data_IF_651722715430
#
_entry.id   IF_651722715430
#
_cell.length_a   1.000
_cell.length_b   1.000
_cell.length_c   1.000
_cell.angle_alpha   90.00
_cell.angle_beta   90.00
_cell.angle_gamma   90.00
#
_symmetry.space_group_name_H-M   'P 1'
#
loop_
_entity.id
_entity.type
_entity.pdbx_description
1 polymer ?
#
# COMPACT_ATOMS: atom_id res chain seq x y z
N UNK A 1 -21.98 -0.01 2.24
CA UNK A 1 -22.31 -0.14 3.82
C UNK A 1 -20.63 0.18 3.61
N UNK A 2 -20.24 1.11 5.21
CA UNK A 2 -18.67 1.68 5.57
C UNK A 2 -18.44 -0.03 5.70
N UNK A 3 -17.47 -0.38 5.37
CA UNK A 3 -16.29 -1.62 6.11
C UNK A 3 -15.71 -1.38 7.24
N UNK A 4 -15.53 -2.21 7.73
CA UNK A 4 -14.75 -2.35 8.96
C UNK A 4 -13.52 -2.26 8.54
N UNK A 5 -12.35 -1.25 8.90
CA UNK A 5 -10.78 -1.19 8.93
C UNK A 5 -10.40 -1.50 10.02
N UNK A 6 -9.13 -2.31 9.73
CA UNK A 6 -8.27 -2.67 10.89
C UNK A 6 -6.70 -3.17 10.69
N UNK A 7 -5.97 -3.45 11.91
CA UNK A 7 -4.81 -4.25 11.32
C UNK A 7 -5.25 -5.67 11.02
N UNK A 8 -4.23 -6.49 9.97
CA UNK A 8 -4.40 -7.68 9.84
C UNK A 8 -3.90 -8.45 10.82
N UNK A 9 -4.18 -9.73 11.97
CA UNK A 9 -3.94 -10.42 13.18
C UNK A 9 -3.67 -11.37 12.24
N UNK A 10 -2.96 -12.60 12.83
CA UNK A 10 -2.73 -13.72 12.52
C UNK A 10 -3.82 -15.01 12.14
N UNK A 11 -4.49 -14.27 12.80
CA UNK A 11 -6.31 -15.46 12.28
C UNK A 11 -6.41 -15.27 11.23
N UNK A 12 -6.55 -13.71 10.72
CA UNK A 12 -6.75 -13.78 9.49
C UNK A 12 -6.57 -13.82 8.37
N UNK A 13 -5.06 -14.47 8.18
CA UNK A 13 -3.99 -15.19 6.96
C UNK A 13 -4.62 -16.34 6.22
N UNK A 14 -5.38 -17.22 6.97
CA UNK A 14 -5.90 -18.13 5.94
C UNK A 14 -7.11 -17.46 5.01
N UNK A 15 -8.06 -15.95 5.24
CA UNK A 15 -8.70 -16.26 4.85
C UNK A 15 -8.29 -14.81 3.67
N UNK A 16 -7.55 -13.87 4.20
CA UNK A 16 -6.01 -13.10 3.14
C UNK A 16 -5.50 -14.12 2.11
N UNK A 17 -5.67 -15.01 2.39
CA UNK A 17 -4.71 -16.06 1.20
C UNK A 17 -5.76 -16.23 0.22
N UNK A 18 -6.90 -16.70 0.81
CA UNK A 18 -7.80 -17.19 -0.07
C UNK A 18 -8.34 -15.77 -1.20
N UNK A 19 -8.24 -15.16 -0.31
CA UNK A 19 -8.87 -13.75 -0.79
C UNK A 19 -7.89 -12.81 -1.99
N UNK A 20 -6.74 -12.93 -1.48
CA UNK A 20 -5.45 -12.81 -2.26
C UNK A 20 -5.19 -13.67 -3.41
N UNK A 21 -5.77 -14.81 -3.50
CA UNK A 21 -5.40 -15.87 -4.50
C UNK A 21 -3.86 -16.45 -4.28
N UNK A 22 -3.64 -16.19 -3.28
CA UNK A 22 -1.93 -16.59 -3.17
C UNK A 22 -1.60 -16.49 -1.63
N UNK A 23 -0.24 -17.46 -1.51
CA UNK A 23 -0.10 -17.34 -0.22
C UNK A 23 0.82 -16.17 0.46
N UNK A 24 0.58 -15.70 1.45
CA UNK A 24 1.19 -14.53 2.37
C UNK A 24 1.74 -14.72 3.30
N UNK A 25 3.01 -15.02 3.01
CA UNK A 25 4.07 -15.56 4.16
C UNK A 25 4.90 -14.30 5.37
N UNK A 26 4.50 -12.99 4.96
CA UNK A 26 5.34 -12.09 5.49
C UNK A 26 4.55 -10.66 5.57
N UNK A 27 3.58 -10.28 5.55
CA UNK A 27 2.95 -9.02 5.65
C UNK A 27 1.88 -8.78 7.09
N UNK A 28 2.49 -9.66 7.86
CA UNK A 28 2.08 -9.30 9.29
C UNK A 28 1.57 -8.01 9.99
N UNK A 29 3.24 -7.76 9.86
CA UNK A 29 3.31 -6.09 10.78
C UNK A 29 2.54 -4.76 10.26
N UNK A 30 2.52 -4.62 8.96
CA UNK A 30 1.70 -3.34 7.40
C UNK A 30 0.90 -3.51 6.67
N UNK A 31 -0.31 -4.71 7.20
CA UNK A 31 -1.57 -4.32 6.28
C UNK A 31 -2.46 -4.24 6.94
N UNK A 32 -3.59 -3.44 6.43
CA UNK A 32 -4.96 -3.06 7.25
C UNK A 32 -5.73 -3.85 5.84
N UNK A 33 -6.68 -4.56 6.40
CA UNK A 33 -7.89 -4.72 6.08
C UNK A 33 -9.22 -4.56 6.15
N UNK A 34 -10.04 -4.55 5.28
CA UNK A 34 -11.38 -4.41 5.32
C UNK A 34 -12.30 -5.41 5.14
N UNK A 35 -12.98 -5.50 6.73
CA UNK A 35 -14.05 -6.46 6.93
C UNK A 35 -15.75 -5.75 6.22
N UNK A 36 -16.30 -6.99 5.44
CA UNK A 36 -17.33 -6.81 5.77
C UNK A 36 -18.33 -6.94 6.82
N UNK A 37 -19.64 -7.31 6.85
CA UNK A 37 -20.80 -7.56 8.47
C UNK A 37 -21.01 -8.76 8.65
N UNK A 38 -20.06 -9.76 7.99
CA UNK A 38 -20.19 -11.01 8.19
C UNK A 38 -18.22 -11.32 8.54
N UNK A 39 -17.51 -10.60 9.07
CA UNK A 39 -16.27 -10.96 9.12
C UNK A 39 -15.41 -10.66 8.15
N UNK A 40 -16.04 -10.98 6.76
CA UNK A 40 -15.12 -11.34 5.67
C UNK A 40 -14.29 -10.81 4.63
N UNK A 41 -13.19 -10.99 5.07
CA UNK A 41 -12.05 -9.89 4.08
C UNK A 41 -12.07 -9.20 2.95
N UNK A 42 -12.51 -8.33 2.52
CA UNK A 42 -13.29 -7.74 1.05
C UNK A 42 -12.19 -6.69 0.59
N UNK A 43 -11.40 -6.41 1.52
CA UNK A 43 -10.32 -5.66 0.76
C UNK A 43 -8.72 -5.83 1.44
N UNK A 44 -7.55 -5.15 1.28
CA UNK A 44 -6.64 -5.03 2.03
C UNK A 44 -5.21 -4.33 1.38
N UNK A 45 -4.56 -3.11 2.31
CA UNK A 45 -4.00 -3.12 1.82
C UNK A 45 -2.19 -3.11 2.71
N UNK A 46 -1.52 -3.63 2.10
CA UNK A 46 -0.54 -3.38 2.72
C UNK A 46 0.95 -1.98 2.13
N UNK A 47 1.86 -1.90 3.42
CA UNK A 47 2.35 -0.45 3.50
C UNK A 47 3.93 -0.94 3.73
N UNK A 48 5.05 -0.07 4.00
CA UNK A 48 6.11 -0.28 4.21
C UNK A 48 6.26 1.11 5.25
N UNK A 49 7.13 0.99 6.18
CA UNK A 49 7.73 2.37 6.74
C UNK A 49 8.84 2.86 6.00
N UNK A 50 8.83 3.72 5.55
CA UNK A 50 10.27 4.41 4.77
C UNK A 50 10.57 5.53 4.97
N UNK A 51 11.98 6.59 4.37
CA UNK A 51 12.41 7.39 5.23
C UNK A 51 12.97 8.64 4.04
N UNK A 52 12.45 9.38 4.20
CA UNK A 52 12.66 10.30 3.31
C UNK A 52 14.23 11.54 3.88
N UNK A 53 15.06 11.42 2.90
CA UNK A 53 16.45 12.45 3.50
C UNK A 53 15.89 13.80 4.08
N UNK A 54 14.55 14.53 3.47
CA UNK A 54 14.29 15.66 3.08
C UNK A 54 13.31 15.98 4.43
N UNK A 55 12.16 14.99 4.47
CA UNK A 55 10.91 14.93 5.27
C UNK A 55 10.92 13.61 6.17
N UNK A 56 11.99 13.48 6.48
CA UNK A 56 11.86 12.23 7.51
C UNK A 56 11.38 11.24 7.25
N UNK A 57 11.00 10.24 8.62
CA UNK A 57 10.49 9.14 8.34
C UNK A 57 8.66 9.63 7.09
N UNK A 58 8.43 8.49 6.15
CA UNK A 58 7.52 8.65 5.46
C UNK A 58 6.82 6.83 5.29
N UNK A 59 5.54 6.85 4.90
CA UNK A 59 5.21 5.25 4.58
C UNK A 59 5.40 5.26 3.20
N UNK A 60 5.32 4.13 2.44
CA UNK A 60 4.65 3.41 1.27
C UNK A 60 3.96 2.62 1.13
N UNK A 61 2.71 2.69 -0.35
CA UNK A 61 1.86 1.86 -0.12
C UNK A 61 2.21 1.09 -0.74
N UNK A 62 2.42 -0.64 -0.36
CA UNK A 62 3.49 -1.87 -1.41
C UNK A 62 2.11 -1.91 -2.30
N UNK A 63 1.15 -2.46 -2.04
CA UNK A 63 -0.15 -3.22 -2.30
C UNK A 63 -1.35 -2.58 -1.71
N UNK A 64 -2.20 -2.83 -2.58
CA UNK A 64 -4.04 -2.16 -2.23
C UNK A 64 -4.79 -3.18 -3.36
N UNK A 65 -5.56 -4.27 -2.92
CA UNK A 65 -6.53 -4.56 -3.35
C UNK A 65 -7.88 -4.23 -2.92
N UNK A 66 -9.03 -3.57 -3.26
CA UNK A 66 -10.34 -3.07 -3.34
C UNK A 66 -11.41 -3.78 -4.37
N UNK A 67 -12.83 -4.14 -3.91
CA UNK A 67 -13.68 -4.77 -4.20
C UNK A 67 -14.07 -3.29 -5.69
N UNK A 68 -14.49 -2.19 -4.92
CA UNK A 68 -14.72 -1.09 -5.37
C UNK A 68 -14.24 0.54 -4.55
N UNK A 69 -14.27 1.72 -5.21
CA UNK A 69 -13.97 2.89 -4.98
C UNK A 69 -13.78 3.22 -3.27
N UNK A 70 -15.16 2.36 -2.50
CA UNK A 70 -15.71 2.98 -1.59
C UNK A 70 -14.69 2.68 -0.28
N UNK A 71 -14.48 1.04 -0.32
CA UNK A 71 -13.46 0.22 0.02
C UNK A 71 -11.97 0.73 -0.12
N UNK A 72 -11.50 1.30 -1.31
CA UNK A 72 -10.42 1.53 -1.55
C UNK A 72 -10.16 3.01 -0.76
N UNK A 73 -11.32 4.11 -0.83
CA UNK A 73 -11.01 5.60 -0.21
C UNK A 73 -10.72 4.72 1.34
N UNK A 74 -11.79 3.73 2.12
CA UNK A 74 -11.79 4.05 3.09
C UNK A 74 -10.21 3.65 3.94
N UNK A 75 -10.14 2.26 3.32
CA UNK A 75 -8.40 1.55 3.52
C UNK A 75 -7.06 2.59 3.55
N UNK A 76 -7.29 3.67 2.23
CA UNK A 76 -6.17 4.83 2.17
C UNK A 76 -6.22 6.00 3.39
N UNK A 77 -7.23 5.96 3.91
CA UNK A 77 -7.71 6.94 4.67
C UNK A 77 -7.42 6.06 5.93
N UNK A 78 -7.41 5.05 6.49
CA UNK A 78 -6.91 4.13 7.57
C UNK A 78 -5.24 4.44 7.42
N UNK A 79 -4.67 4.30 6.35
CA UNK A 79 -3.14 4.39 6.34
C UNK A 79 -2.53 5.24 6.63
N UNK A 80 -3.41 6.90 6.43
CA UNK A 80 -3.16 8.42 6.27
C UNK A 80 -3.33 8.01 7.76
N UNK A 81 -4.38 7.61 8.59
CA UNK A 81 -4.23 7.51 10.12
C UNK A 81 -2.77 7.03 10.49
N UNK A 82 -2.99 5.84 10.23
CA UNK A 82 -1.77 5.65 10.82
C UNK A 82 -0.17 6.13 10.61
N UNK A 83 0.13 6.99 9.33
CA UNK A 83 1.40 7.39 9.25
C UNK A 83 0.76 8.65 10.21
N UNK A 84 -0.14 9.13 10.15
CA UNK A 84 -0.09 10.46 11.05
C UNK A 84 -0.09 9.71 12.79
N UNK A 85 -0.14 8.75 13.51
CA UNK A 85 -0.53 8.53 14.69
C UNK A 85 1.50 8.30 14.44
N UNK A 86 1.89 7.66 13.46
CA UNK A 86 3.73 7.21 13.80
C UNK A 86 4.30 8.32 13.53
N UNK A 87 3.64 9.82 12.87
CA UNK A 87 4.46 11.07 12.82
C UNK A 87 5.01 11.03 11.41
N UNK A 88 5.12 10.36 10.12
CA UNK A 88 4.87 10.16 9.29
C UNK A 88 4.89 11.83 8.41
N UNK A 89 5.43 12.23 7.79
CA UNK A 89 5.75 13.46 6.57
C UNK A 89 4.98 13.12 5.70
N UNK A 90 4.82 11.70 5.28
CA UNK A 90 3.94 11.53 3.66
C UNK A 90 3.49 10.35 3.61
N UNK A 91 2.81 9.82 3.06
CA UNK A 91 2.39 8.92 2.10
C UNK A 91 2.35 8.82 1.08
N UNK A 92 3.38 7.58 0.50
CA UNK A 92 4.41 7.26 -1.23
C UNK A 92 3.04 6.54 -1.63
N UNK A 93 3.07 6.86 -3.01
CA UNK A 93 2.61 5.44 -3.62
C UNK A 93 2.27 5.72 -5.16
N UNK A 94 2.62 4.46 -5.61
CA UNK A 94 3.18 4.13 -7.22
C UNK A 94 1.87 3.36 -7.77
N UNK A 95 1.23 3.76 -8.74
CA UNK A 95 0.03 2.93 -9.33
C UNK A 95 0.23 2.93 -10.72
N UNK A 96 -0.21 2.11 -11.27
CA UNK A 96 -0.36 1.84 -13.08
C UNK A 96 -2.12 1.66 -12.95
N UNK A 97 -2.49 1.77 -11.44
CA UNK A 97 -4.02 1.68 -11.79
C UNK A 97 -4.93 2.92 -12.01
N UNK A 98 -5.39 2.97 -12.85
CA UNK A 98 -6.39 4.21 -13.17
C UNK A 98 -7.76 4.70 -11.84
N UNK A 99 -7.99 3.48 -11.09
CA UNK A 99 -9.04 3.56 -9.98
C UNK A 99 -8.11 4.01 -8.88
N UNK A 100 -7.34 3.57 -8.62
CA UNK A 100 -6.15 3.90 -7.44
C UNK A 100 -5.53 5.33 -7.74
N UNK A 101 -5.33 5.60 -9.00
CA UNK A 101 -4.78 7.13 -9.28
C UNK A 101 -5.91 7.81 -8.78
N UNK A 102 -7.07 7.63 -9.54
CA UNK A 102 -7.72 8.39 -9.38
C UNK A 102 -8.60 8.63 -7.41
N UNK A 103 -9.03 7.66 -6.95
CA UNK A 103 -8.48 7.81 -5.30
C UNK A 103 -7.95 8.50 -4.71
N UNK A 104 -6.57 8.50 -4.75
CA UNK A 104 -5.59 9.03 -4.42
C UNK A 104 -5.55 10.55 -4.83
N UNK A 105 -5.79 11.30 -5.75
CA UNK A 105 -6.31 12.62 -6.36
C UNK A 105 -7.36 13.10 -5.54
N UNK A 106 -8.67 11.92 -5.31
CA UNK A 106 -9.59 12.68 -4.54
C UNK A 106 -9.18 12.89 -3.51
N UNK A 107 -8.29 12.19 -2.48
CA UNK A 107 -7.49 12.01 -1.32
C UNK A 107 -6.33 13.80 -1.33
N UNK A 108 -6.36 14.51 -2.84
CA UNK A 108 -5.62 15.33 -2.19
C UNK A 108 -4.08 14.74 -2.59
N UNK A 109 -4.00 14.02 -3.28
CA UNK A 109 -2.40 13.58 -3.62
C UNK A 109 -1.65 14.14 -5.24
N UNK A 110 -0.44 14.43 -4.39
CA UNK A 110 0.28 15.32 -6.13
C UNK A 110 1.07 13.84 -6.66
N UNK A 111 0.50 14.17 -7.97
CA UNK A 111 1.40 13.87 -8.89
C UNK A 111 2.94 13.86 -9.59
N UNK A 112 3.98 13.16 -8.85
CA UNK A 112 5.29 13.33 -8.46
C UNK A 112 5.96 13.23 -9.84
N UNK A 113 5.51 12.36 -10.80
CA UNK A 113 6.11 12.24 -12.14
C UNK A 113 5.83 13.48 -12.86
N UNK A 114 4.85 14.27 -13.06
CA UNK A 114 4.62 15.67 -13.26
C UNK A 114 4.95 16.13 -12.70
N UNK A 115 4.99 16.87 -11.24
CA UNK A 115 5.67 17.75 -10.26
C UNK A 115 7.01 18.06 -10.46
N UNK A 116 7.32 16.76 -10.26
CA UNK A 116 8.71 16.86 -9.57
C UNK A 116 9.45 15.85 -10.82
N UNK A 117 9.32 15.44 -11.79
CA UNK A 117 9.77 14.75 -12.86
C UNK A 117 10.62 13.43 -12.34
N UNK A 118 9.72 12.44 -11.04
CA UNK A 118 10.34 11.85 -10.37
C UNK A 118 10.12 10.28 -11.66
N UNK A 119 11.11 9.45 -11.59
CA UNK A 119 11.13 8.33 -12.45
C UNK A 119 11.46 7.16 -11.70
N UNK A 120 10.92 5.93 -11.60
CA UNK A 120 11.33 4.72 -11.56
C UNK A 120 12.01 3.85 -12.25
N UNK A 121 13.25 3.77 -11.98
CA UNK A 121 14.05 2.58 -12.35
C UNK A 121 14.16 1.57 -12.00
N UNK A 122 13.93 0.58 -12.95
CA UNK A 122 14.71 -0.99 -12.76
C UNK A 122 16.00 -1.49 -13.54
N UNK A 123 17.00 -1.54 -12.45
CA UNK A 123 18.25 -2.73 -13.36
C UNK A 123 17.77 -4.40 -14.22
N UNK A 124 17.92 -3.84 -15.09
CA UNK A 124 17.89 -5.10 -15.94
C UNK A 124 18.89 -5.52 -15.86
N UNK A 125 18.39 -7.04 -15.85
CA UNK A 125 19.89 -8.12 -15.99
C UNK A 125 20.91 -8.30 -15.06
N UNK A 126 20.47 -8.71 -14.14
CA UNK A 126 21.02 -8.60 -12.74
C UNK A 126 22.35 -9.68 -12.67
N UNK A 127 21.62 -10.70 -13.40
CA UNK A 127 22.95 -11.95 -13.56
C UNK A 127 24.39 -11.24 -14.47
N UNK A 128 24.23 -10.21 -15.61
CA UNK A 128 25.12 -9.76 -15.97
C UNK A 128 25.81 -8.80 -14.99
N UNK A 129 25.49 -8.04 -13.93
CA UNK A 129 25.72 -7.56 -12.99
C UNK A 129 27.06 -8.02 -12.00
N UNK A 130 26.07 -9.26 -11.71
CA UNK A 130 26.65 -10.00 -10.80
C UNK A 130 27.69 -11.12 -11.43
N UNK A 131 27.94 -11.29 -12.58
CA UNK A 131 28.80 -11.47 -13.14
C UNK A 131 30.66 -11.09 -14.02
N UNK A 132 30.25 -9.79 -13.82
CA UNK A 132 31.56 -9.13 -13.73
C UNK A 132 32.55 -9.16 -12.86
N UNK A 133 33.77 -9.17 -13.07
CA UNK A 133 34.77 -9.00 -11.91
C UNK A 133 34.74 -7.55 -11.39
N UNK A 134 34.68 -7.12 -10.32
CA UNK A 134 35.04 -6.16 -9.75
C UNK A 134 36.40 -5.32 -9.68
#
# INVERSE_FOLDING_TARGET
MPATIRKLVPEDLPNLSKFLGRSVMEFFGNTLVALDENDAIVGALSFSRTYSTWEDRSMAVNTVRAPDATVLKQLLVALIDVASAEKCSRVDAHTSDPQLAAALKDLGSLDLTTTEEWRLYEMTNLQEFLSKPK
#
